data_IF_886265266599
#
_entry.id   IF_886265266599
#
_cell.length_a   1.000
_cell.length_b   1.000
_cell.length_c   1.000
_cell.angle_alpha   90.00
_cell.angle_beta   90.00
_cell.angle_gamma   90.00
#
_symmetry.space_group_name_H-M   'P 1'
#
loop_
_entity.id
_entity.type
_entity.pdbx_description
1 polymer ?
#
# COMPACT_ATOMS: atom_id res chain seq x y z
N UNK A 1 26.34 10.94 -34.21
CA UNK A 1 25.23 11.92 -33.17
C UNK A 1 24.39 11.05 -32.57
N UNK A 2 24.48 9.93 -31.82
CA UNK A 2 23.41 9.24 -31.17
C UNK A 2 24.24 8.98 -29.64
N UNK A 3 25.56 9.07 -29.27
CA UNK A 3 26.12 8.79 -28.41
C UNK A 3 26.68 9.61 -27.66
N UNK A 4 26.31 11.20 -28.14
CA UNK A 4 26.16 12.38 -26.96
C UNK A 4 25.64 12.70 -26.52
N UNK A 5 24.43 12.87 -27.06
CA UNK A 5 22.50 12.78 -26.76
C UNK A 5 22.43 11.72 -25.09
N UNK A 6 23.21 10.34 -25.43
CA UNK A 6 22.91 9.73 -24.42
C UNK A 6 23.68 10.05 -23.20
N UNK A 7 25.09 10.69 -23.14
CA UNK A 7 25.99 10.75 -22.73
C UNK A 7 25.00 12.40 -22.03
N UNK A 8 25.04 12.96 -22.57
CA UNK A 8 24.35 14.81 -21.76
C UNK A 8 23.12 13.90 -20.92
N UNK A 9 22.14 13.32 -21.63
CA UNK A 9 21.44 12.65 -20.41
C UNK A 9 21.87 12.11 -19.49
N UNK A 10 22.72 11.11 -19.83
CA UNK A 10 22.81 10.51 -18.35
C UNK A 10 23.43 11.54 -17.28
N UNK A 11 24.48 12.82 -17.55
CA UNK A 11 24.47 13.67 -16.81
C UNK A 11 23.76 14.72 -16.13
N UNK A 12 22.65 14.56 -16.54
CA UNK A 12 21.70 15.31 -15.70
C UNK A 12 21.09 15.01 -14.55
N UNK A 13 20.55 13.32 -14.21
CA UNK A 13 19.84 12.79 -13.72
C UNK A 13 21.09 12.28 -12.88
N UNK A 14 22.33 12.16 -12.95
CA UNK A 14 23.66 11.57 -11.96
C UNK A 14 23.68 12.72 -10.85
N UNK A 15 23.12 12.62 -9.78
CA UNK A 15 23.75 12.96 -8.29
C UNK A 15 24.78 13.56 -8.17
N UNK A 16 25.63 14.05 -7.84
CA UNK A 16 26.91 14.73 -7.65
C UNK A 16 27.63 13.34 -6.27
N UNK A 17 26.53 12.88 -5.88
CA UNK A 17 27.62 11.66 -4.99
C UNK A 17 27.77 10.29 -6.01
N UNK A 18 27.38 9.81 -6.82
CA UNK A 18 27.57 8.83 -7.64
C UNK A 18 28.35 8.94 -8.85
N UNK A 19 29.48 8.03 -8.90
CA UNK A 19 30.28 8.48 -10.12
C UNK A 19 29.87 7.78 -11.60
N UNK A 20 28.44 7.41 -11.06
CA UNK A 20 28.15 6.22 -12.67
C UNK A 20 26.46 6.11 -12.10
N UNK A 21 25.66 6.30 -12.99
CA UNK A 21 24.20 5.93 -13.63
C UNK A 21 23.95 4.44 -12.92
N UNK A 22 24.84 3.45 -12.92
CA UNK A 22 24.23 1.66 -13.30
C UNK A 22 24.68 1.83 -10.91
N UNK A 23 25.76 2.97 -10.75
CA UNK A 23 26.16 2.92 -9.18
C UNK A 23 24.84 3.18 -8.49
N UNK A 24 24.38 4.65 -9.00
CA UNK A 24 22.75 5.04 -8.53
C UNK A 24 22.07 4.51 -8.29
N UNK A 25 21.29 4.00 -9.56
CA UNK A 25 20.28 2.46 -9.28
C UNK A 25 20.27 1.51 -8.91
N UNK A 26 21.38 0.79 -8.57
CA UNK A 26 22.17 -0.16 -7.51
C UNK A 26 21.88 0.10 -6.30
N UNK A 27 22.31 1.23 -6.12
CA UNK A 27 22.08 2.01 -4.58
C UNK A 27 20.66 2.15 -4.02
N UNK A 28 19.82 2.29 -5.52
CA UNK A 28 18.15 3.33 -4.90
C UNK A 28 18.09 1.57 -4.69
N UNK A 29 17.89 0.86 -5.44
CA UNK A 29 17.57 -0.68 -5.61
C UNK A 29 17.88 -1.48 -4.35
N UNK A 30 18.92 -1.35 -3.48
CA UNK A 30 19.25 -2.11 -2.42
C UNK A 30 18.59 -1.11 -1.09
N UNK A 31 18.87 -0.19 -1.35
CA UNK A 31 17.21 1.37 -0.44
C UNK A 31 16.24 0.32 -0.32
N UNK A 32 15.62 0.69 -0.87
CA UNK A 32 14.42 0.33 -1.38
C UNK A 32 14.24 -1.27 -0.99
N UNK A 33 14.87 -1.98 -1.12
CA UNK A 33 14.74 -3.48 -0.43
C UNK A 33 14.93 -3.83 0.87
N UNK A 34 16.00 -2.76 1.37
CA UNK A 34 16.03 -2.65 2.84
C UNK A 34 14.69 -2.36 3.53
N UNK A 35 14.24 -1.16 3.42
CA UNK A 35 13.16 -0.24 3.33
C UNK A 35 11.87 -1.37 3.47
N UNK A 36 11.72 -2.44 2.33
CA UNK A 36 10.86 -3.31 2.30
C UNK A 36 10.64 -4.65 3.43
N UNK A 37 11.96 -5.02 3.58
CA UNK A 37 12.29 -5.89 4.79
C UNK A 37 11.83 -4.98 5.92
N UNK A 38 12.47 -3.64 6.46
CA UNK A 38 11.93 -3.13 7.76
C UNK A 38 10.29 -3.07 7.86
N UNK A 39 9.53 -2.95 6.60
CA UNK A 39 7.95 -2.56 6.59
C UNK A 39 7.56 -4.29 6.44
N UNK A 40 7.77 -5.60 6.09
CA UNK A 40 7.50 -6.74 6.19
C UNK A 40 7.61 -6.60 7.88
N UNK A 41 8.81 -6.64 8.33
CA UNK A 41 8.84 -6.84 9.77
C UNK A 41 8.04 -6.02 10.83
N UNK A 42 8.06 -5.07 10.30
CA UNK A 42 7.16 -4.05 11.17
C UNK A 42 5.28 -4.68 11.21
N UNK A 43 4.94 -5.30 10.06
CA UNK A 43 3.66 -5.35 9.77
C UNK A 43 4.04 -7.23 10.44
N UNK A 44 5.23 -7.73 10.10
CA UNK A 44 5.25 -9.04 10.54
C UNK A 44 5.27 -9.43 12.06
N UNK A 45 5.54 -8.20 13.02
CA UNK A 45 5.34 -8.39 14.54
C UNK A 45 3.90 -7.54 14.87
N UNK A 46 3.47 -7.17 14.00
CA UNK A 46 2.18 -6.96 14.39
C UNK A 46 1.42 -8.37 14.27
N UNK A 47 1.17 -8.77 12.47
CA UNK A 47 0.35 -10.35 12.89
C UNK A 47 0.79 -11.62 13.68
N UNK A 48 2.40 -11.25 14.15
CA UNK A 48 2.34 -12.59 15.98
C UNK A 48 1.71 -11.97 16.46
N UNK A 49 1.28 -10.80 17.01
CA UNK A 49 0.81 -10.55 17.83
C UNK A 49 -0.99 -10.44 17.51
N UNK A 50 -1.44 -10.35 16.80
CA UNK A 50 -2.89 -10.50 16.32
C UNK A 50 -2.91 -12.66 16.58
N UNK A 51 -2.52 -12.85 16.16
CA UNK A 51 -2.62 -14.32 16.18
C UNK A 51 -2.43 -15.13 17.53
N UNK A 52 -1.60 -14.40 18.37
CA UNK A 52 -1.35 -14.34 19.47
C UNK A 52 -2.61 -14.05 20.32
N UNK A 53 -3.05 -13.16 20.03
CA UNK A 53 -4.57 -12.82 20.48
C UNK A 53 -5.65 -13.74 20.25
N UNK A 54 -5.62 -13.40 19.11
CA UNK A 54 -6.66 -14.29 18.59
C UNK A 54 -6.93 -16.19 19.35
N UNK A 55 -5.59 -16.54 19.54
CA UNK A 55 -5.47 -18.02 20.11
C UNK A 55 -5.89 -17.86 21.35
N UNK A 56 -5.27 -16.67 21.86
CA UNK A 56 -5.85 -16.70 23.74
C UNK A 56 -7.44 -16.63 24.15
N UNK A 57 -7.77 -15.50 22.89
CA UNK A 57 -9.54 -14.87 23.28
C UNK A 57 -10.33 -15.50 21.65
N UNK A 58 -10.73 -16.77 21.60
CA UNK A 58 -11.04 -17.46 20.54
C UNK A 58 -12.20 -16.81 20.09
N UNK A 59 -13.14 -16.92 21.34
CA UNK A 59 -14.59 -16.62 21.44
C UNK A 59 -15.01 -14.83 20.86
N UNK A 60 -14.13 -14.07 21.40
CA UNK A 60 -14.22 -12.95 21.44
C UNK A 60 -13.84 -12.42 20.44
N UNK A 61 -12.58 -13.18 19.42
CA UNK A 61 -12.60 -13.02 18.17
C UNK A 61 -13.70 -13.40 17.00
N UNK A 62 -14.05 -14.25 17.39
CA UNK A 62 -15.18 -14.69 16.51
C UNK A 62 -16.50 -13.99 16.36
N UNK A 63 -17.09 -13.13 17.84
CA UNK A 63 -17.43 -12.35 18.06
C UNK A 63 -17.63 -10.97 17.29
N UNK A 64 -16.38 -10.84 17.58
CA UNK A 64 -16.01 -9.39 16.57
C UNK A 64 -15.95 -9.63 15.52
N UNK A 65 -15.54 -10.83 14.31
CA UNK A 65 -15.61 -10.67 13.08
C UNK A 65 -16.99 -10.71 13.04
N UNK A 66 -18.22 -10.80 13.30
CA UNK A 66 -19.66 -11.17 12.94
C UNK A 66 -19.94 -9.41 12.69
N UNK A 67 -19.24 -8.56 13.44
CA UNK A 67 -19.13 -6.82 12.92
C UNK A 67 -18.13 -6.50 12.16
N UNK A 68 -18.08 -7.49 11.29
CA UNK A 68 -17.22 -7.00 10.18
C UNK A 68 -17.70 -7.55 8.45
N UNK A 69 -18.03 -6.34 7.64
CA UNK A 69 -18.55 -6.52 5.74
C UNK A 69 -17.69 -7.41 5.66
N UNK A 70 -17.86 -8.28 5.17
CA UNK A 70 -16.95 -9.22 4.19
C UNK A 70 -17.36 -8.78 2.36
N UNK A 71 -18.39 -8.30 2.19
CA UNK A 71 -19.09 -8.02 1.00
C UNK A 71 -17.87 -6.69 0.54
N UNK A 72 -18.01 -5.57 1.22
CA UNK A 72 -16.88 -4.12 1.28
C UNK A 72 -15.43 -4.64 1.69
N UNK A 73 -14.98 -5.73 2.71
CA UNK A 73 -13.43 -6.63 2.42
C UNK A 73 -13.45 -6.98 1.15
N UNK A 74 -14.37 -7.75 0.32
CA UNK A 74 -13.69 -8.25 -0.79
C UNK A 74 -13.84 -7.41 -2.08
N UNK A 75 -14.38 -6.32 -1.69
CA UNK A 75 -14.54 -5.67 -3.03
C UNK A 75 -13.34 -4.44 -3.15
N UNK A 76 -12.97 -4.14 -1.89
CA UNK A 76 -11.52 -3.74 -1.27
C UNK A 76 -10.43 -4.38 -2.32
N UNK A 77 -10.41 -5.78 -1.82
CA UNK A 77 -9.06 -6.81 -2.53
C UNK A 77 -9.44 -6.49 -3.89
N UNK A 78 -10.61 -6.95 -4.67
CA UNK A 78 -10.81 -6.91 -5.84
C UNK A 78 -9.92 -5.52 -6.52
N UNK A 79 -10.15 -4.41 -5.84
CA UNK A 79 -10.03 -3.02 -6.25
C UNK A 79 -8.45 -2.80 -6.33
N UNK A 80 -7.82 -3.14 -5.25
CA UNK A 80 -6.73 -3.28 -4.99
C UNK A 80 -5.93 -4.77 -5.77
N UNK A 81 -6.75 -5.44 -6.49
CA UNK A 81 -5.63 -6.67 -7.27
C UNK A 81 -5.48 -5.74 -8.78
N UNK A 82 -6.79 -5.09 -9.04
CA UNK A 82 -6.87 -4.38 -10.14
C UNK A 82 -5.95 -2.94 -10.01
N UNK A 83 -5.54 -2.33 -9.19
CA UNK A 83 -3.98 -1.11 -8.70
C UNK A 83 -3.34 -2.06 -9.07
N UNK A 84 -2.68 -2.94 -8.46
CA UNK A 84 -1.81 -3.67 -8.29
C UNK A 84 -1.47 -3.66 -9.94
N UNK A 85 -2.33 -4.62 -11.12
CA UNK A 85 -2.42 -4.79 -12.33
C UNK A 85 -2.10 -3.80 -12.97
N UNK A 86 -2.57 -2.51 -12.54
CA UNK A 86 -2.54 -1.38 -13.51
C UNK A 86 -1.17 -0.83 -13.47
N UNK A 87 -0.37 -0.69 -11.64
CA UNK A 87 0.70 -0.67 -11.59
C UNK A 87 1.93 -1.66 -12.19
N UNK A 88 2.06 -2.70 -12.37
CA UNK A 88 2.88 -3.20 -13.04
C UNK A 88 2.39 -2.78 -14.75
N UNK A 89 1.65 -2.18 -15.21
CA UNK A 89 1.50 -1.59 -16.65
C UNK A 89 1.76 -0.68 -16.87
N UNK A 90 2.20 0.29 -15.71
CA UNK A 90 2.68 1.80 -15.50
C UNK A 90 3.85 1.41 -15.62
N UNK A 91 4.26 0.58 -14.94
CA UNK A 91 6.20 0.43 -15.13
C UNK A 91 6.54 -0.30 -16.48
N UNK A 92 6.12 -1.47 -17.05
CA UNK A 92 6.35 -1.65 -18.50
C UNK A 92 6.11 -0.49 -19.18
N UNK A 93 4.70 0.54 -18.99
CA UNK A 93 4.90 1.53 -20.36
C UNK A 93 5.95 2.45 -20.25
N UNK A 94 6.51 2.47 -18.79
CA UNK A 94 7.78 3.64 -18.97
C UNK A 94 8.66 2.85 -19.56
N UNK A 95 9.21 1.61 -19.08
CA UNK A 95 10.19 0.98 -20.07
C UNK A 95 10.15 0.84 -21.47
N UNK A 96 9.14 0.72 -22.15
CA UNK A 96 8.76 1.39 -23.58
C UNK A 96 8.79 2.24 -23.71
N UNK A 97 8.49 3.35 -22.78
CA UNK A 97 8.84 4.63 -23.13
C UNK A 97 7.77 5.58 -23.61
N UNK A 98 6.38 4.73 -23.40
CA UNK A 98 4.99 4.29 -23.83
C UNK A 98 4.53 6.02 -22.67
N UNK A 99 4.73 6.90 -23.14
CA UNK A 99 4.01 8.46 -22.22
C UNK A 99 3.02 7.87 -21.72
N UNK A 100 1.82 8.03 -22.79
CA UNK A 100 0.84 8.16 -22.83
C UNK A 100 0.09 6.88 -22.32
N UNK A 101 0.51 5.73 -22.06
CA UNK A 101 0.06 4.39 -21.33
C UNK A 101 0.30 4.54 -20.52
N UNK A 102 1.80 5.27 -19.43
CA UNK A 102 2.50 5.33 -18.00
C UNK A 102 1.05 6.82 -17.37
N UNK A 103 1.21 7.44 -18.21
CA UNK A 103 0.06 8.32 -17.25
C UNK A 103 -1.19 7.94 -16.83
N UNK A 104 -1.65 6.90 -17.98
CA UNK A 104 -2.93 6.60 -18.31
C UNK A 104 -3.25 5.64 -16.80
N UNK A 105 -1.72 5.09 -16.71
CA UNK A 105 -2.19 3.71 -15.90
C UNK A 105 -1.56 4.11 -14.52
N UNK A 106 -0.67 4.83 -14.21
CA UNK A 106 -0.71 6.04 -12.90
C UNK A 106 -1.84 6.42 -12.51
N UNK A 107 -2.85 6.79 -13.43
CA UNK A 107 -3.87 7.56 -12.72
C UNK A 107 -4.94 6.78 -12.49
N UNK A 108 -5.07 5.94 -12.86
CA UNK A 108 -5.88 4.28 -12.28
C UNK A 108 -5.70 3.67 -11.61
N UNK A 109 -4.32 3.88 -11.49
CA UNK A 109 -3.71 3.01 -10.33
C UNK A 109 -4.19 4.19 -8.91
N UNK A 110 -4.27 5.64 -9.17
CA UNK A 110 -4.44 6.50 -7.99
C UNK A 110 -6.47 6.48 -7.65
N UNK A 111 -6.82 6.49 -8.96
CA UNK A 111 -8.24 6.02 -8.71
C UNK A 111 -8.35 4.80 -8.07
N UNK A 112 -8.12 3.51 -8.00
CA UNK A 112 -8.41 2.47 -7.26
C UNK A 112 -8.12 2.71 -6.04
N UNK A 113 -6.62 3.56 -6.23
CA UNK A 113 -6.81 3.82 -4.32
C UNK A 113 -7.02 4.80 -3.33
N UNK A 114 -8.33 5.49 -4.37
CA UNK A 114 -9.23 6.35 -3.26
C UNK A 114 -10.56 5.66 -3.45
N UNK A 115 -10.76 5.01 -4.59
CA UNK A 115 -11.94 4.32 -3.97
C UNK A 115 -11.59 3.45 -2.93
N UNK A 116 -10.83 2.62 -2.57
CA UNK A 116 -10.11 1.66 -1.13
C UNK A 116 -10.37 2.42 -0.37
N UNK A 117 -9.75 3.73 -0.55
CA UNK A 117 -9.93 5.12 0.98
C UNK A 117 -11.01 5.37 0.85
N UNK A 118 -11.73 5.39 0.00
CA UNK A 118 -13.48 5.67 0.07
C UNK A 118 -14.52 4.71 1.01
N UNK A 119 -14.41 3.65 0.63
CA UNK A 119 -15.04 2.68 1.22
C UNK A 119 -14.50 2.03 2.49
N UNK A 120 -13.15 2.38 2.49
CA UNK A 120 -12.65 1.97 4.14
C UNK A 120 -13.48 3.25 5.41
N UNK A 121 -12.99 4.75 4.65
CA UNK A 121 -13.47 5.95 5.16
C UNK A 121 -15.13 5.89 6.25
N UNK A 122 -15.91 4.64 4.74
CA UNK A 122 -17.24 4.64 5.38
C UNK A 122 -17.70 3.80 6.26
N UNK A 123 -16.93 3.14 6.29
CA UNK A 123 -16.78 1.27 7.02
C UNK A 123 -16.27 1.57 8.18
N UNK A 124 -14.95 3.10 8.33
CA UNK A 124 -14.73 3.52 9.64
C UNK A 124 -15.45 4.40 10.20
N UNK A 125 -16.12 5.10 9.55
CA UNK A 125 -17.31 5.85 9.88
C UNK A 125 -18.65 5.41 10.67
N UNK A 126 -18.94 4.46 9.79
CA UNK A 126 -19.77 3.60 10.50
C UNK A 126 -19.59 2.85 11.66
N UNK A 127 -18.47 2.18 11.62
CA UNK A 127 -18.00 1.60 13.30
C UNK A 127 -17.60 2.35 14.14
N UNK A 128 -17.34 3.92 14.16
CA UNK A 128 -17.31 5.18 14.80
C UNK A 128 -18.70 5.33 15.64
N UNK A 129 -19.88 5.31 15.20
CA UNK A 129 -20.84 5.52 14.88
C UNK A 129 -21.26 4.23 16.27
N UNK A 130 -21.14 3.09 15.73
CA UNK A 130 -21.64 2.25 16.44
C UNK A 130 -20.99 1.87 17.96
N UNK A 131 -19.79 2.62 18.04
CA UNK A 131 -18.85 2.85 19.18
C UNK A 131 -17.98 1.74 19.16
N UNK A 132 -17.12 1.05 18.88
CA UNK A 132 -16.86 -0.57 18.43
C UNK A 132 -15.24 0.89 18.71
N UNK A 133 -15.10 1.41 19.10
CA UNK A 133 -13.83 1.84 18.76
C UNK A 133 -12.51 1.79 19.96
N UNK A 134 -11.05 1.80 19.79
CA UNK A 134 -10.46 0.63 20.36
C UNK A 134 -9.60 1.41 21.61
N UNK A 135 -9.55 0.35 22.62
CA UNK A 135 -9.36 0.49 24.08
C UNK A 135 -9.96 1.32 24.94
N UNK A 136 -9.36 2.32 25.25
CA UNK A 136 -10.45 3.14 26.64
C UNK A 136 -11.78 3.75 25.84
N UNK A 137 -11.80 3.89 24.60
CA UNK A 137 -13.01 4.43 23.95
C UNK A 137 -13.94 3.14 23.60
N UNK A 138 -14.08 2.26 23.66
CA UNK A 138 -14.79 0.93 23.14
C UNK A 138 -16.22 1.35 23.92
N UNK A 139 -16.81 1.95 23.15
CA UNK A 139 -18.45 1.53 24.01
C UNK A 139 -19.71 1.22 23.77
N UNK A 140 -19.25 0.32 23.00
CA UNK A 140 -20.31 -0.58 22.66
C UNK A 140 -21.32 -1.18 23.43
N UNK A 141 -22.69 -1.02 23.66
CA UNK A 141 -23.20 -1.99 24.83
C UNK A 141 -23.78 -2.95 24.62
N UNK A 142 -23.40 -3.44 24.12
CA UNK A 142 -23.81 -4.97 23.40
C UNK A 142 -23.49 -6.34 23.37
N UNK A 143 -21.63 -6.16 23.71
CA UNK A 143 -21.00 -7.39 23.55
C UNK A 143 -21.21 -8.47 24.82
N UNK A 144 -21.28 -9.61 23.65
CA UNK A 144 -21.95 -11.11 24.14
C UNK A 144 -20.80 -11.55 25.25
N UNK A 145 -19.64 -11.20 24.97
CA UNK A 145 -18.30 -11.56 25.22
C UNK A 145 -17.37 -10.67 25.93
N UNK A 146 -16.51 -10.91 26.37
CA UNK A 146 -15.21 -9.92 27.22
C UNK A 146 -14.61 -10.25 26.35
N UNK A 147 -13.78 -9.16 25.87
CA UNK A 147 -12.26 -9.03 24.96
C UNK A 147 -12.59 -8.35 23.53
N UNK A 148 -13.68 -8.61 23.39
CA UNK A 148 -13.91 -7.72 21.97
C UNK A 148 -13.10 -6.57 21.50
N UNK A 149 -13.17 -5.75 22.52
CA UNK A 149 -11.97 -4.30 22.40
C UNK A 149 -10.91 -4.54 21.91
N UNK A 150 -9.79 -5.96 22.06
CA UNK A 150 -8.63 -5.92 21.78
C UNK A 150 -8.45 -6.73 20.62
N UNK A 151 -9.60 -7.13 20.05
CA UNK A 151 -9.45 -7.37 18.34
C UNK A 151 -9.88 -6.42 17.74
N UNK A 152 -10.98 -4.97 18.09
CA UNK A 152 -10.73 -3.66 17.46
C UNK A 152 -9.69 -3.11 17.77
N UNK A 153 -8.69 -3.00 18.54
CA UNK A 153 -7.85 -2.30 18.66
C UNK A 153 -6.45 -2.89 17.99
N UNK A 154 -6.43 -4.00 17.73
CA UNK A 154 -5.60 -4.57 16.64
C UNK A 154 -5.76 -4.51 15.30
N UNK A 155 -7.56 -4.33 14.59
CA UNK A 155 -7.83 -4.10 13.83
C UNK A 155 -7.66 -2.82 13.14
N UNK A 156 -7.93 -2.02 13.87
CA UNK A 156 -7.17 -0.06 14.15
C UNK A 156 -5.98 0.22 13.89
N UNK A 157 -5.40 -1.03 14.33
CA UNK A 157 -3.62 -0.51 14.26
C UNK A 157 -3.31 -1.19 13.23
N UNK A 158 -3.70 -2.08 12.23
CA UNK A 158 -2.81 -2.85 11.24
C UNK A 158 -3.72 -2.31 9.69
N UNK A 159 -4.86 -2.08 10.18
CA UNK A 159 -5.55 -1.45 8.80
C UNK A 159 -5.48 0.27 9.08
N UNK A 160 -5.17 0.90 9.77
CA UNK A 160 -5.11 2.26 9.86
C UNK A 160 -3.44 2.53 9.61
N UNK A 161 -2.45 1.86 10.12
CA UNK A 161 -0.91 1.63 9.72
C UNK A 161 -0.83 1.45 8.06
N UNK A 162 -1.91 0.28 7.56
CA UNK A 162 -1.90 0.42 6.51
C UNK A 162 -2.58 1.11 5.11
N UNK A 163 -3.69 1.79 6.05
CA UNK A 163 -4.32 3.38 5.53
C UNK A 163 -3.05 4.23 5.78
N UNK A 164 -2.15 4.96 6.23
CA UNK A 164 -1.14 5.52 6.01
C UNK A 164 -0.25 5.44 4.99
N UNK A 165 -0.14 4.08 4.99
CA UNK A 165 0.98 3.83 3.63
C UNK A 165 0.40 3.78 2.37
N UNK A 166 -0.82 3.71 1.84
CA UNK A 166 -1.78 3.61 1.09
C UNK A 166 -1.31 5.16 0.83
N UNK A 167 -1.53 6.11 1.80
CA UNK A 167 -2.02 7.53 1.47
C UNK A 167 -0.54 7.75 0.65
N UNK A 168 0.77 7.16 1.56
CA UNK A 168 2.05 8.07 1.81
C UNK A 168 2.62 7.00 -0.15
N UNK A 169 2.07 5.66 -0.30
CA UNK A 169 2.53 5.62 -1.62
C UNK A 169 1.46 6.45 -3.17
N UNK A 170 0.17 7.02 -2.61
CA UNK A 170 -0.36 7.74 -3.11
C UNK A 170 -0.02 8.87 -3.30
N UNK A 171 0.98 9.97 -2.60
CA UNK A 171 1.97 10.58 -2.89
C UNK A 171 2.61 10.51 -4.08
N UNK A 172 3.55 9.68 -3.61
CA UNK A 172 4.50 8.96 -4.45
C UNK A 172 4.19 8.57 -5.51
N UNK A 173 3.20 8.15 -5.97
CA UNK A 173 2.31 8.09 -7.75
C UNK A 173 1.92 9.39 -8.25
N UNK A 174 1.06 9.87 -7.64
CA UNK A 174 0.56 11.26 -7.27
C UNK A 174 2.28 12.15 -8.08
N UNK A 175 2.95 11.88 -7.38
CA UNK A 175 3.82 12.98 -7.75
C UNK A 175 5.01 12.04 -9.28
N UNK A 176 4.72 11.34 -9.58
CA UNK A 176 5.41 10.28 -10.57
C UNK A 176 4.06 11.25 -11.48
N UNK A 177 2.95 10.63 -11.16
CA UNK A 177 2.35 11.14 -12.50
C UNK A 177 2.23 12.88 -13.21
N UNK A 178 2.19 13.65 -12.08
CA UNK A 178 3.19 14.66 -12.41
C UNK A 178 4.54 15.11 -13.37
N UNK A 179 5.36 14.33 -12.64
CA UNK A 179 6.34 14.28 -13.35
C UNK A 179 6.33 13.58 -14.98
N UNK A 180 5.50 12.47 -14.73
CA UNK A 180 5.25 11.91 -16.26
C UNK A 180 4.38 12.91 -17.44
N UNK A 181 3.90 13.94 -16.40
CA UNK A 181 3.04 15.06 -17.20
C UNK A 181 3.60 15.83 -17.87
N UNK A 182 4.93 16.29 -17.46
CA UNK A 182 5.58 16.96 -17.79
C UNK A 182 6.86 16.61 -18.79
N UNK A 183 7.07 15.41 -18.67
CA UNK A 183 7.75 14.46 -19.94
C UNK A 183 9.10 13.97 -19.32
N UNK A 184 8.84 14.53 -18.03
CA UNK A 184 10.38 14.06 -17.44
C UNK A 184 11.36 12.38 -17.09
N UNK A 185 10.74 11.76 -17.94
CA UNK A 185 10.93 10.00 -17.83
C UNK A 185 10.83 9.77 -19.44
N UNK A 186 12.23 9.54 -19.51
CA UNK A 186 12.84 8.92 -20.73
C UNK A 186 12.77 7.36 -20.27
N UNK A 187 13.16 6.80 -21.43
CA UNK A 187 13.34 5.34 -21.44
C UNK A 187 15.06 4.99 -20.61
N UNK A 188 15.48 5.70 -20.29
CA UNK A 188 17.12 5.45 -19.78
C UNK A 188 16.78 6.03 -17.97
N UNK A 189 15.43 6.87 -17.95
CA UNK A 189 15.33 7.41 -16.13
C UNK A 189 13.74 6.81 -15.54
N UNK A 190 13.68 4.95 -15.77
CA UNK A 190 12.33 4.98 -15.38
C UNK A 190 12.53 4.43 -13.85
N UNK A 191 14.09 4.40 -13.18
CA UNK A 191 14.56 3.75 -11.71
C UNK A 191 13.31 4.24 -11.32
N UNK A 192 13.07 5.62 -10.79
CA UNK A 192 11.55 5.88 -9.51
C UNK A 192 10.36 5.43 -9.74
N UNK A 193 9.92 5.18 -11.00
CA UNK A 193 8.61 4.34 -11.35
C UNK A 193 9.02 3.33 -10.98
N UNK A 194 10.19 2.24 -10.79
CA UNK A 194 10.42 0.71 -10.53
C UNK A 194 10.21 0.69 -9.09
N UNK A 195 11.14 1.73 -8.75
CA UNK A 195 11.15 1.78 -7.06
C UNK A 195 10.01 1.53 -6.32
N UNK A 196 8.97 2.77 -7.06
CA UNK A 196 7.79 3.11 -6.55
C UNK A 196 6.90 1.80 -6.87
N UNK A 197 6.65 1.62 -7.91
CA UNK A 197 5.89 -0.01 -8.25
C UNK A 197 5.96 -1.03 -6.97
N UNK A 198 7.67 -1.17 -6.86
CA UNK A 198 7.70 -2.38 -5.54
C UNK A 198 7.15 -1.68 -4.30
N UNK A 199 7.41 -0.34 -3.78
CA UNK A 199 6.36 0.03 -2.71
C UNK A 199 5.17 -0.23 -3.07
N UNK A 200 4.70 0.50 -3.91
CA UNK A 200 3.06 0.07 -3.76
C UNK A 200 3.10 -1.71 -4.13
N UNK A 201 3.28 -2.27 -4.52
CA UNK A 201 3.01 -3.99 -4.80
C UNK A 201 2.98 -4.73 -3.06
N UNK A 202 4.06 -3.99 -2.48
CA UNK A 202 4.42 -4.72 -1.04
C UNK A 202 3.02 -4.34 -0.32
N UNK A 203 2.56 -2.86 -0.56
CA UNK A 203 1.82 -2.56 0.34
C UNK A 203 0.07 -3.23 -0.12
N UNK A 204 -0.15 -3.38 -1.27
CA UNK A 204 -1.32 -4.48 -1.77
C UNK A 204 -1.04 -6.22 -1.24
N UNK A 205 0.36 -6.22 -0.95
CA UNK A 205 0.83 -7.83 -0.45
C UNK A 205 0.01 -7.86 0.57
N UNK A 206 0.75 -6.67 1.49
CA UNK A 206 0.31 -6.71 3.10
C UNK A 206 -1.17 -6.91 2.62
N UNK A 207 -2.19 -5.85 2.41
CA UNK A 207 -3.75 -6.09 2.24
C UNK A 207 -3.91 -7.49 1.87
N UNK A 208 -3.48 -8.02 0.90
CA UNK A 208 -3.54 -9.56 0.96
C UNK A 208 -3.36 -10.78 1.48
N UNK A 209 -3.01 -10.22 2.57
CA UNK A 209 -2.75 -11.06 4.01
C UNK A 209 -3.28 -10.60 5.38
N UNK A 210 -3.75 -9.47 5.20
CA UNK A 210 -4.15 -8.48 6.21
C UNK A 210 -6.03 -9.12 6.03
N UNK A 211 -6.44 -8.86 5.26
CA UNK A 211 -7.93 -9.09 4.50
C UNK A 211 -8.77 -10.51 5.09
N UNK A 212 -7.98 -11.44 4.38
CA UNK A 212 -8.55 -12.83 5.29
C UNK A 212 -8.19 -12.94 6.56
N UNK A 213 -7.23 -12.63 7.41
CA UNK A 213 -7.15 -12.95 9.17
C UNK A 213 -8.17 -11.82 9.86
N UNK A 214 -8.48 -10.41 8.99
CA UNK A 214 -9.53 -10.04 9.58
C UNK A 214 -10.74 -10.37 9.23
N UNK A 215 -11.04 -10.81 7.96
CA UNK A 215 -12.24 -10.79 7.48
C UNK A 215 -12.97 -12.10 6.79
N UNK A 216 -11.73 -12.92 6.85
CA UNK A 216 -12.43 -14.66 6.26
C UNK A 216 -11.93 -15.90 7.74
N UNK A 217 -11.12 -15.45 8.59
CA UNK A 217 -10.57 -15.92 9.64
C UNK A 217 -11.43 -15.28 10.32
N UNK A 218 -12.56 -15.95 11.18
CA UNK A 218 -13.43 -15.73 12.32
C UNK A 218 -13.25 -17.03 13.24
#
# INVERSE_FOLDING_TARGET
MSQTAVQEQDSRFLQHHFTEMEQQVDASKIGMWLFLVTEILLFGGLFVGFALMQARHHEAFIAAHHHLDRGLGVLNTVVLLISSWTMVMAVHSSQKGDRRKLILFLALTLVCAGIFLGVKYFEYSHKFHEGLLPGKYYSHKGDAVPGQFMFFSFYFMMTGLHGLHIVAGMIAIAWLLVRAVRGDFSAAYNTPVDITGLYWHLVDLIWIYLFPLLYLIG
#
